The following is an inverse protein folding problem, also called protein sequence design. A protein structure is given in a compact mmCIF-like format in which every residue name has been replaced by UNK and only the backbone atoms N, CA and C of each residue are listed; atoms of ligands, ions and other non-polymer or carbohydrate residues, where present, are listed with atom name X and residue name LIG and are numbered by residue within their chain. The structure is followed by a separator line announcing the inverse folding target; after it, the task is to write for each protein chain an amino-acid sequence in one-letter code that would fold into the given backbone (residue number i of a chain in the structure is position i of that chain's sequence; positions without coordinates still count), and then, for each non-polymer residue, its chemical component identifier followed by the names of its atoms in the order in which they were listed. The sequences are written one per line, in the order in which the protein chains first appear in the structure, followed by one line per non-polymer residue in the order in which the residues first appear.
data_IF_386681794417
#
_entry.id   IF_386681794417
#
_cell.length_a   1.000
_cell.length_b   1.000
_cell.length_c   1.000
_cell.angle_alpha   90.00
_cell.angle_beta   90.00
_cell.angle_gamma   90.00
#
_symmetry.space_group_name_H-M   'P 1'
#
loop_
_entity.id
_entity.type
_entity.pdbx_description
1 polymer ?
#
# COMPACT_ATOMS: atom_id res chain seq x y z
N UNK A 1 -6.50 10.59 15.21
CA UNK A 1 -7.53 10.30 17.08
C UNK A 1 -7.89 11.61 17.06
N UNK A 2 -7.23 12.26 17.93
CA UNK A 2 -7.14 13.96 18.30
C UNK A 2 -8.74 14.42 17.22
N UNK A 3 -8.32 14.01 15.84
CA UNK A 3 -9.22 14.66 14.84
C UNK A 3 -10.66 14.06 14.44
N UNK A 4 -10.72 12.66 15.45
CA UNK A 4 -11.57 11.73 15.25
C UNK A 4 -11.52 11.06 13.52
N UNK A 5 -10.06 10.96 13.05
CA UNK A 5 -10.28 9.83 11.98
C UNK A 5 -9.86 8.78 12.65
N UNK A 6 -10.58 7.94 11.29
CA UNK A 6 -10.40 6.41 11.64
C UNK A 6 -9.24 5.33 11.08
N UNK A 7 -8.02 5.95 9.66
CA UNK A 7 -7.41 5.53 9.44
C UNK A 7 -6.12 6.48 9.34
N UNK A 8 -5.18 5.75 9.01
CA UNK A 8 -3.65 6.34 8.72
C UNK A 8 -3.31 5.40 7.59
N UNK A 9 -3.00 5.94 6.48
CA UNK A 9 -2.45 5.24 5.38
C UNK A 9 -1.20 5.75 4.66
N UNK A 10 -0.27 4.70 3.86
CA UNK A 10 0.77 5.79 3.17
C UNK A 10 2.02 4.55 3.08
N UNK A 11 3.03 4.83 2.37
CA UNK A 11 4.06 4.26 2.92
C UNK A 11 5.21 4.35 4.44
N UNK A 12 4.26 3.82 5.12
CA UNK A 12 4.26 3.51 6.32
C UNK A 12 5.49 2.65 6.81
N UNK A 13 5.98 1.96 5.92
CA UNK A 13 7.08 1.09 6.21
C UNK A 13 8.30 1.42 6.08
N UNK A 14 8.66 2.62 4.85
CA UNK A 14 9.73 3.31 4.49
C UNK A 14 9.52 4.72 4.32
N UNK A 15 11.03 5.73 3.99
CA UNK A 15 10.96 6.86 3.02
C UNK A 15 10.42 6.74 1.76
N UNK A 16 9.56 7.72 1.43
CA UNK A 16 9.58 7.81 -0.12
C UNK A 16 10.44 8.69 -0.23
N UNK A 17 10.79 7.73 -1.69
CA UNK A 17 12.24 8.05 -2.57
C UNK A 17 13.65 6.69 -1.78
N UNK A 18 13.12 6.75 -0.59
CA UNK A 18 14.52 6.00 -0.31
C UNK A 18 14.41 4.36 -0.59
N UNK A 19 15.61 4.20 -1.09
CA UNK A 19 15.97 2.99 -1.80
C UNK A 19 17.37 2.73 -1.37
N UNK A 20 17.60 1.73 -0.88
CA UNK A 20 18.82 0.95 -1.07
C UNK A 20 20.21 0.82 -2.16
N UNK A 21 19.17 0.73 -3.37
CA UNK A 21 19.89 0.81 -4.82
C UNK A 21 19.59 -1.27 -4.79
N UNK A 22 19.82 -1.97 -3.65
CA UNK A 22 20.20 -3.34 -4.29
C UNK A 22 18.36 -4.15 -4.25
N UNK A 23 18.24 -5.58 -3.96
CA UNK A 23 16.96 -6.09 -3.95
C UNK A 23 16.65 -5.68 -2.52
N UNK A 24 15.23 -6.37 -1.58
CA UNK A 24 14.87 -6.52 -1.12
C UNK A 24 15.42 -7.26 -0.01
N UNK A 25 15.81 -7.51 1.01
CA UNK A 25 16.24 -8.45 1.80
C UNK A 25 14.85 -9.15 2.87
N UNK A 26 15.02 -9.98 3.17
CA UNK A 26 14.48 -10.88 4.78
C UNK A 26 14.34 -9.63 5.60
N UNK A 27 15.80 -9.44 5.89
CA UNK A 27 15.65 -8.88 7.09
C UNK A 27 14.73 -7.34 7.36
N UNK A 28 15.22 -6.96 5.95
CA UNK A 28 14.35 -5.37 5.73
C UNK A 28 12.80 -5.84 6.05
N UNK A 29 12.24 -6.82 5.45
CA UNK A 29 11.25 -7.35 5.57
C UNK A 29 10.89 -7.75 6.93
N UNK A 30 12.08 -8.18 7.56
CA UNK A 30 11.08 -8.40 8.84
C UNK A 30 11.55 -7.50 10.12
N UNK A 31 12.46 -6.67 9.77
CA UNK A 31 11.89 -5.32 10.38
C UNK A 31 10.65 -4.27 10.13
N UNK A 32 10.53 -4.53 8.68
CA UNK A 32 9.22 -3.41 8.72
C UNK A 32 7.82 -4.28 9.63
N UNK A 33 7.97 -5.46 9.28
CA UNK A 33 6.76 -6.39 10.06
C UNK A 33 6.84 -6.13 11.63
N UNK A 34 7.99 -5.61 12.19
CA UNK A 34 8.37 -5.65 13.61
C UNK A 34 7.53 -3.97 13.90
N UNK A 35 8.21 -3.33 13.24
CA UNK A 35 7.83 -2.76 13.42
C UNK A 35 6.37 -1.43 13.29
N UNK A 36 5.76 -2.40 12.32
CA UNK A 36 4.30 -2.00 11.64
C UNK A 36 3.48 -3.32 13.20
N UNK A 37 4.03 -4.07 13.64
CA UNK A 37 3.43 -4.83 14.55
C UNK A 37 3.22 -3.90 15.79
N UNK A 38 4.25 -3.32 16.08
CA UNK A 38 4.20 -2.10 18.02
C UNK A 38 3.50 -1.47 17.32
N UNK A 39 3.48 -0.65 15.78
CA UNK A 39 3.05 0.60 15.65
C UNK A 39 1.17 -0.04 15.72
N UNK A 40 0.79 -1.13 14.90
CA UNK A 40 -0.73 -1.37 14.85
C UNK A 40 -0.82 -1.81 16.33
N UNK A 41 -0.78 -2.45 16.96
CA UNK A 41 -0.40 -2.22 18.62
C UNK A 41 -1.06 -0.78 19.38
N UNK A 42 -0.59 -0.18 19.01
CA UNK A 42 -0.42 1.30 19.88
C UNK A 42 -1.97 1.78 18.77
N UNK A 43 -2.04 1.93 17.56
CA UNK A 43 -2.97 2.70 16.79
C UNK A 43 -4.08 1.59 17.30
N UNK A 44 -4.21 0.54 17.57
CA UNK A 44 -5.48 -0.32 17.94
C UNK A 44 -6.28 0.26 18.94
N UNK A 45 -5.50 0.52 20.51
CA UNK A 45 -5.91 1.33 21.50
C UNK A 45 -6.38 2.92 21.28
N UNK A 46 -6.23 3.40 20.31
CA UNK A 46 -6.82 5.00 20.13
C UNK A 46 -7.73 4.76 18.39
N UNK A 47 -8.19 3.11 17.96
CA UNK A 47 -9.41 3.03 16.93
C UNK A 47 -8.73 3.50 15.74
N UNK A 48 -7.19 3.40 15.58
CA UNK A 48 -6.80 3.84 14.33
C UNK A 48 -6.40 2.24 13.89
N UNK A 49 -7.01 2.31 12.23
CA UNK A 49 -6.50 1.47 11.27
C UNK A 49 -4.76 1.56 10.24
N UNK A 50 -4.55 0.83 10.08
CA UNK A 50 -3.00 1.32 9.47
C UNK A 50 -3.12 0.79 7.93
N UNK A 51 -3.11 1.78 7.08
CA UNK A 51 -2.95 1.31 5.47
C UNK A 51 -1.62 1.28 4.64
N UNK A 52 -0.86 -0.06 4.54
CA UNK A 52 -0.08 0.06 3.61
C UNK A 52 -0.02 0.29 2.39
N UNK A 53 0.69 1.59 1.40
CA UNK A 53 0.33 1.97 0.41
C UNK A 53 1.41 0.85 -0.56
N UNK A 54 1.16 0.18 -1.57
CA UNK A 54 2.08 -0.26 -2.69
C UNK A 54 2.41 0.71 -3.68
N UNK A 55 3.47 0.98 -3.75
CA UNK A 55 4.02 2.37 -4.25
C UNK A 55 4.87 1.47 -5.84
N UNK A 56 5.03 2.41 -6.88
CA UNK A 56 5.89 1.68 -7.72
C UNK A 56 7.36 2.07 -7.25
N UNK A 57 8.53 1.33 -7.71
CA UNK A 57 10.17 0.76 -7.61
C UNK A 57 10.77 2.07 -7.72
N UNK A 58 10.14 3.57 -8.07
CA UNK A 58 10.73 4.58 -8.06
C UNK A 58 10.94 5.02 -6.83
N UNK A 59 9.98 5.20 -5.91
CA UNK A 59 9.40 5.27 -4.91
C UNK A 59 9.75 4.62 -3.59
N UNK A 60 10.04 3.57 -3.40
CA UNK A 60 10.46 2.30 -2.30
C UNK A 60 10.55 0.85 -3.33
N UNK A 61 11.63 0.30 -2.65
CA UNK A 61 12.27 -0.78 -3.30
C UNK A 61 11.04 -2.21 -2.92
N UNK A 62 10.53 -1.91 -1.35
CA UNK A 62 10.00 -3.34 -0.89
C UNK A 62 8.64 -3.75 -1.25
N UNK A 63 7.53 -2.55 -0.78
CA UNK A 63 6.26 -3.13 -1.32
C UNK A 63 5.19 -2.59 -2.53
N UNK A 64 5.84 -3.05 -3.78
CA UNK A 64 6.09 -2.58 -5.41
C UNK A 64 3.77 -3.46 -5.98
N UNK A 65 3.58 -4.03 -5.47
CA UNK A 65 2.20 -4.56 -5.83
C UNK A 65 1.51 -4.68 -5.02
N UNK A 66 0.35 -5.01 -4.70
CA UNK A 66 -1.03 -5.35 -4.16
C UNK A 66 -0.64 -6.68 -3.55
N UNK A 67 -0.11 -7.65 -4.35
CA UNK A 67 0.32 -9.56 -3.71
C UNK A 67 1.38 -8.61 -2.70
N UNK A 68 2.17 -8.25 -2.66
CA UNK A 68 3.29 -7.88 -1.88
C UNK A 68 2.72 -6.82 -0.64
N UNK A 69 2.04 -5.92 -0.62
CA UNK A 69 1.13 -5.72 0.40
C UNK A 69 0.35 -6.81 1.30
N UNK A 70 -0.42 -7.49 0.70
CA UNK A 70 -1.06 -8.57 1.10
C UNK A 70 -0.01 -9.56 1.89
N UNK A 71 0.87 -9.91 1.48
CA UNK A 71 1.91 -10.59 2.33
C UNK A 71 2.21 -9.91 3.34
N UNK A 72 2.62 -8.97 3.20
CA UNK A 72 3.09 -7.60 4.30
C UNK A 72 2.28 -7.66 5.26
N UNK A 73 0.92 -7.32 5.29
CA UNK A 73 -0.08 -7.46 6.03
C UNK A 73 -0.43 -8.66 7.07
N UNK A 74 -0.30 -9.58 5.93
CA UNK A 74 -0.59 -11.30 6.46
C UNK A 74 0.63 -11.63 7.48
N UNK A 75 1.73 -11.22 7.50
CA UNK A 75 3.10 -11.49 7.90
C UNK A 75 3.20 -11.02 9.51
N UNK A 76 2.57 -9.48 9.43
CA UNK A 76 1.92 -8.69 10.59
C UNK A 76 1.23 -9.51 11.25
N UNK A 77 -0.08 -9.98 10.76
CA UNK A 77 -0.99 -10.78 11.25
C UNK A 77 -1.80 -9.61 12.34
N UNK A 78 -1.80 -8.29 12.17
CA UNK A 78 -2.79 -7.36 12.86
C UNK A 78 -4.04 -6.95 11.93
N UNK A 79 -5.22 -7.22 13.07
CA UNK A 79 -6.61 -6.97 12.13
C UNK A 79 -7.06 -5.39 11.97
N UNK A 80 -6.27 -4.69 12.68
CA UNK A 80 -6.69 -3.16 12.32
C UNK A 80 -5.08 -2.52 11.05
N UNK A 81 -4.70 -3.67 10.42
CA UNK A 81 -3.81 -3.25 9.15
C UNK A 81 -4.52 -3.46 7.75
N UNK A 82 -4.53 -2.70 6.63
CA UNK A 82 -5.34 -3.18 5.43
C UNK A 82 -4.13 -2.80 4.56
N UNK A 83 -4.49 -2.80 2.88
CA UNK A 83 -4.05 -3.06 1.86
C UNK A 83 -4.54 -2.09 1.36
N UNK A 84 -3.72 -0.84 1.08
CA UNK A 84 -3.88 0.94 0.35
C UNK A 84 -2.98 0.55 -1.26
N UNK A 85 -3.75 0.44 -1.92
CA UNK A 85 -3.55 0.61 -3.11
C UNK A 85 -3.75 2.29 -4.01
N UNK A 86 -2.72 2.22 -4.95
CA UNK A 86 -3.15 3.99 -5.89
C UNK A 86 -3.18 3.80 -7.22
N UNK A 87 -3.84 4.02 -8.44
CA UNK A 87 -4.10 3.51 -9.77
C UNK A 87 -2.79 4.12 -10.23
N UNK A 88 -2.11 4.95 -9.82
CA UNK A 88 -0.64 5.54 -10.78
C UNK A 88 0.42 4.52 -10.50
N UNK A 89 0.11 3.88 -8.89
CA UNK A 89 1.39 2.83 -8.38
C UNK A 89 1.49 1.41 -9.79
N UNK A 90 -0.29 1.29 -9.52
CA UNK A 90 -0.71 0.34 -10.06
C UNK A 90 -0.31 0.07 -11.88
N UNK A 91 -0.31 1.44 -12.17
CA UNK A 91 -0.45 1.32 -13.99
C UNK A 91 1.03 1.01 -14.16
N UNK A 92 2.10 1.14 -13.11
CA UNK A 92 3.24 1.40 -13.26
C UNK A 92 3.92 -0.19 -12.96
N UNK A 93 3.80 -0.77 -11.98
CA UNK A 93 4.12 -2.27 -11.33
C UNK A 93 3.19 -3.59 -11.48
N UNK A 94 2.05 -3.26 -11.77
CA UNK A 94 0.77 -4.19 -11.66
C UNK A 94 0.76 -5.16 -13.34
N UNK A 95 0.86 -6.33 -13.14
CA UNK A 95 0.16 -6.94 -14.52
C UNK A 95 -0.74 -6.83 -14.79
N UNK A 96 -1.76 -5.40 -15.07
CA UNK A 96 -2.56 -5.37 -15.28
C UNK A 96 -3.63 -4.55 -13.91
N UNK A 97 -4.09 -3.47 -13.92
CA UNK A 97 -4.09 -2.87 -12.82
C UNK A 97 -5.37 -3.10 -11.92
N UNK A 98 -6.84 -3.99 -12.60
CA UNK A 98 -7.62 -4.85 -11.82
C UNK A 98 -7.07 -6.03 -10.94
N UNK A 99 -5.81 -6.69 -11.79
CA UNK A 99 -5.10 -7.91 -10.77
C UNK A 99 -4.51 -7.41 -9.93
N UNK A 100 -3.86 -6.27 -9.03
CA UNK A 100 -3.69 -5.75 -8.08
C UNK A 100 -5.04 -5.24 -7.20
N UNK A 101 -6.11 -5.01 -7.32
CA UNK A 101 -7.54 -4.64 -6.81
C UNK A 101 -7.34 -6.42 -6.12
N UNK A 102 -7.87 -6.96 -7.09
CA UNK A 102 -8.58 -8.54 -6.71
C UNK A 102 -7.28 -9.43 -5.88
N UNK A 103 -6.29 -9.39 -5.99
CA UNK A 103 -5.30 -9.88 -5.57
C UNK A 103 -4.96 -9.13 -3.92
N UNK A 104 -5.21 -7.62 -3.86
CA UNK A 104 -5.54 -7.15 -2.34
C UNK A 104 -7.28 -7.62 -1.45
N UNK A 105 -8.03 -8.08 -2.55
CA UNK A 105 -9.24 -8.60 -2.19
C UNK A 105 -9.69 -8.40 -0.52
N UNK A 106 -10.28 -8.97 -0.12
CA UNK A 106 -10.90 -8.57 1.55
C UNK A 106 -9.79 -7.97 2.17
N UNK A 107 -8.25 -7.77 2.06
CA UNK A 107 -7.48 -6.66 2.78
C UNK A 107 -7.37 -5.42 2.02
N UNK A 108 -8.16 -4.68 0.86
CA UNK A 108 -7.97 -3.74 0.56
C UNK A 108 -9.28 -2.39 1.00
N UNK A 109 -8.57 -1.83 2.11
CA UNK A 109 -10.06 -0.41 2.52
C UNK A 109 -9.61 0.63 2.33
N UNK A 110 -8.57 1.38 1.28
CA UNK A 110 -8.42 2.18 1.09
C UNK A 110 -7.77 2.53 -0.76
N UNK A 111 -7.89 3.35 -1.69
CA UNK A 111 -7.56 3.55 -2.90
C UNK A 111 -7.61 4.81 -3.32
N UNK A 112 -6.34 5.09 -3.58
CA UNK A 112 -6.07 6.83 -4.16
C UNK A 112 -6.42 6.48 -5.68
N UNK A 113 -6.86 7.63 -6.30
CA UNK A 113 -7.46 7.45 -8.02
C UNK A 113 -6.74 9.00 -8.52
N UNK A 114 -5.59 8.14 -8.60
CA UNK A 114 -4.65 9.05 -9.41
C UNK A 114 -4.52 8.49 -11.07
N UNK A 115 -4.65 9.33 -11.90
CA UNK A 115 -4.09 9.11 -13.53
C UNK A 115 -2.69 8.81 -13.73
N UNK A 116 -2.40 8.23 -14.93
CA UNK A 116 -1.13 7.66 -15.26
C UNK A 116 0.39 8.84 -14.92
N UNK A 117 -0.27 10.00 -15.29
CA UNK A 117 0.75 11.07 -14.71
C UNK A 117 0.62 12.52 -13.60
N UNK A 118 -0.23 11.80 -12.68
CA UNK A 118 -1.07 12.06 -11.44
C UNK A 118 -1.99 13.46 -11.48
N UNK A 119 -2.28 13.82 -12.77
CA UNK A 119 -3.38 14.69 -13.33
C UNK A 119 -4.89 14.33 -12.79
N UNK A 120 -5.83 14.28 -13.62
CA UNK A 120 -7.47 14.27 -13.36
C UNK A 120 -7.81 13.06 -13.48
N UNK A 121 -8.55 11.95 -13.09
CA UNK A 121 -8.96 10.70 -13.29
C UNK A 121 -9.53 10.79 -15.17
N UNK A 122 -8.86 10.39 -15.50
CA UNK A 122 -9.83 10.08 -16.87
C UNK A 122 -9.28 10.46 -18.10
N UNK A 123 -8.11 11.74 -17.85
CA UNK A 123 -7.42 12.51 -18.99
C UNK A 123 -5.99 11.66 -19.32
N UNK A 124 -6.18 10.72 -19.02
CA UNK A 124 -4.53 10.11 -19.56
C UNK A 124 -4.95 8.51 -19.55
N UNK A 125 -4.19 7.55 -19.04
CA UNK A 125 -3.58 6.33 -19.69
C UNK A 125 -3.84 5.22 -18.77
N UNK A 126 -4.67 5.53 -17.11
CA UNK A 126 -4.99 4.15 -16.40
C UNK A 126 -6.01 4.17 -17.16
N UNK A 127 -6.07 2.64 -17.06
CA UNK A 127 -7.37 1.46 -17.46
C UNK A 127 -8.84 1.05 -16.77
N UNK A 128 -9.29 2.68 -16.94
CA UNK A 128 -10.56 2.75 -15.52
C UNK A 128 -11.11 1.74 -15.41
N UNK A 129 -11.82 1.42 -17.01
CA UNK A 129 -12.79 0.11 -17.31
C UNK A 129 -12.43 -1.15 -16.54
N UNK A 130 -11.01 -1.38 -16.52
CA UNK A 130 -10.74 -2.47 -15.71
C UNK A 130 -10.46 -2.33 -14.32
N UNK A 131 -10.14 -1.50 -13.61
CA UNK A 131 -10.40 -0.71 -12.06
C UNK A 131 -12.02 -0.57 -11.36
N UNK A 132 -12.45 -0.38 -12.59
CA UNK A 132 -13.89 -0.04 -11.91
C UNK A 132 -15.09 -1.13 -11.64
N UNK A 133 -14.48 -2.31 -12.70
CA UNK A 133 -15.39 -3.41 -13.34
C UNK A 133 -15.89 -4.45 -11.68
#
# INVERSE_FOLDING_TARGET
AEMGALALSGVIFGGIGERTGLPPTEKEYDNVAHVLTVAAKHAKKRGIELGIEAVNRYENHLINTGAQAVWMVEKVGADNIFVHLDTYHMNIEEKGAANGILAARDHLKYIHLSESDRGTPGTGNCPWDEIYA
#
